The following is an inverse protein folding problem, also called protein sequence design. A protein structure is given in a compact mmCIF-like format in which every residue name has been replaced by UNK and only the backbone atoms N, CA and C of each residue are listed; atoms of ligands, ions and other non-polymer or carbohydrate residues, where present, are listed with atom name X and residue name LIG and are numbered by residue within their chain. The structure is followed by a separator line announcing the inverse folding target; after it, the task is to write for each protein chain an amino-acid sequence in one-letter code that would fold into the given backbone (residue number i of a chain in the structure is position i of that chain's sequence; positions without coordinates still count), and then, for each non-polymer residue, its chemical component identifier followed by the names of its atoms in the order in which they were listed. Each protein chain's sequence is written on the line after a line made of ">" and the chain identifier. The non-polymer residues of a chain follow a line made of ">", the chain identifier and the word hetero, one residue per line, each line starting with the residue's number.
data_IF_497473660066
#
_entry.id   IF_497473660066
#
_cell.length_a   1.000
_cell.length_b   1.000
_cell.length_c   1.000
_cell.angle_alpha   90.00
_cell.angle_beta   90.00
_cell.angle_gamma   90.00
#
_symmetry.space_group_name_H-M   'P 1'
#
loop_
_entity.id
_entity.type
_entity.pdbx_description
1 polymer ?
#
# COMPACT_ATOMS: atom_id res chain seq x y z
N UNK A 1 -18.23 -24.92 -13.39
CA UNK A 1 -17.91 -25.13 -12.01
C UNK A 1 -18.24 -23.42 -11.54
N UNK A 2 -18.79 -22.50 -10.55
CA UNK A 2 -19.00 -21.38 -10.85
C UNK A 2 -17.67 -20.50 -10.20
N UNK A 3 -17.06 -19.43 -10.94
CA UNK A 3 -15.66 -18.74 -10.39
C UNK A 3 -15.78 -18.58 -8.47
N UNK A 4 -16.38 -18.46 -7.78
CA UNK A 4 -16.70 -18.65 -6.15
C UNK A 4 -16.52 -19.85 -5.88
N UNK A 5 -16.85 -21.08 -6.33
CA UNK A 5 -16.40 -22.48 -6.22
C UNK A 5 -15.03 -23.10 -6.08
N UNK A 6 -14.28 -22.24 -7.37
CA UNK A 6 -12.67 -22.17 -7.75
C UNK A 6 -12.17 -21.85 -6.61
N UNK A 7 -12.75 -20.27 -6.38
CA UNK A 7 -11.74 -19.53 -5.66
C UNK A 7 -11.67 -20.03 -4.16
N UNK A 8 -12.88 -20.50 -3.71
CA UNK A 8 -13.08 -21.33 -2.38
C UNK A 8 -11.74 -22.58 -2.25
N UNK A 9 -12.17 -23.16 -3.24
CA UNK A 9 -11.27 -24.34 -2.99
C UNK A 9 -9.69 -24.55 -3.59
N UNK A 10 -9.27 -23.21 -4.23
CA UNK A 10 -7.66 -22.62 -4.23
C UNK A 10 -7.46 -22.21 -2.69
N UNK A 11 -8.41 -21.43 -2.26
CA UNK A 11 -8.27 -20.68 -0.91
C UNK A 11 -7.97 -22.08 -0.07
N UNK A 12 -8.49 -23.03 -0.25
CA UNK A 12 -8.22 -24.31 0.83
C UNK A 12 -7.03 -24.82 0.41
N UNK A 13 -6.75 -25.20 -0.98
CA UNK A 13 -5.63 -25.73 -0.89
C UNK A 13 -4.56 -25.03 -0.35
N UNK A 14 -4.17 -23.35 -1.04
CA UNK A 14 -3.21 -22.87 -0.30
C UNK A 14 -3.29 -22.61 0.96
N UNK A 15 -3.91 -23.00 2.00
CA UNK A 15 -3.98 -22.83 3.40
C UNK A 15 -3.56 -24.22 4.22
N UNK A 16 -3.13 -25.29 3.02
CA UNK A 16 -2.90 -26.57 3.39
C UNK A 16 -0.96 -26.22 3.14
N UNK A 17 -0.44 -26.40 3.90
CA UNK A 17 1.13 -26.04 4.67
C UNK A 17 1.81 -26.77 3.37
N UNK A 18 1.32 -28.14 3.67
CA UNK A 18 1.99 -29.09 3.02
C UNK A 18 2.46 -29.39 1.77
N UNK A 19 0.73 -28.57 0.92
CA UNK A 19 0.82 -28.99 -0.42
C UNK A 19 1.20 -27.50 -1.18
N UNK A 20 1.57 -26.45 -0.08
CA UNK A 20 2.02 -25.26 -0.73
C UNK A 20 3.76 -25.87 -0.95
N UNK A 21 4.28 -26.37 0.16
CA UNK A 21 5.36 -27.05 -0.13
C UNK A 21 5.95 -27.95 -1.27
N UNK A 22 4.76 -28.84 -1.56
CA UNK A 22 4.71 -29.53 -2.61
C UNK A 22 5.19 -28.75 -3.87
N UNK A 23 3.89 -27.68 -4.35
CA UNK A 23 3.88 -26.83 -5.23
C UNK A 23 5.45 -25.81 -5.30
N UNK A 24 5.86 -25.27 -4.37
CA UNK A 24 7.22 -24.49 -4.24
C UNK A 24 8.42 -25.04 -4.73
N UNK A 25 8.61 -26.70 -4.84
CA UNK A 25 9.21 -27.55 -4.59
C UNK A 25 9.81 -27.10 -6.41
N UNK A 26 9.02 -27.17 -6.98
CA UNK A 26 8.64 -27.89 -8.73
C UNK A 26 9.34 -26.88 -9.16
N UNK A 27 10.72 -27.15 -9.57
CA UNK A 27 11.38 -25.78 -10.72
C UNK A 27 10.09 -24.97 -11.33
N UNK A 28 9.60 -26.26 -12.60
CA UNK A 28 8.85 -25.73 -13.42
C UNK A 28 7.51 -24.58 -13.32
N UNK A 29 6.80 -24.66 -12.23
CA UNK A 29 5.87 -23.64 -11.68
C UNK A 29 7.10 -22.51 -11.48
N UNK A 30 7.94 -22.44 -10.70
CA UNK A 30 8.82 -20.72 -11.07
C UNK A 30 9.24 -20.61 -12.23
N UNK A 31 9.88 -21.36 -13.27
CA UNK A 31 9.88 -21.21 -14.32
C UNK A 31 9.16 -20.45 -14.96
N UNK A 32 7.84 -20.81 -15.29
CA UNK A 32 6.42 -20.36 -15.62
C UNK A 32 6.15 -19.05 -14.80
N UNK A 33 6.11 -19.03 -13.36
CA UNK A 33 5.50 -17.91 -13.11
C UNK A 33 6.81 -16.11 -13.26
N UNK A 34 8.13 -17.03 -13.38
CA UNK A 34 8.89 -16.05 -13.93
C UNK A 34 8.57 -15.57 -15.15
N UNK A 35 8.84 -16.28 -15.96
CA UNK A 35 8.44 -16.05 -17.35
C UNK A 35 7.11 -15.30 -17.64
N UNK A 36 5.72 -15.57 -17.21
CA UNK A 36 4.75 -15.10 -16.86
C UNK A 36 4.61 -13.54 -16.56
N UNK A 37 5.64 -13.65 -15.39
CA UNK A 37 5.94 -12.09 -14.35
C UNK A 37 6.32 -10.98 -15.76
N UNK A 38 7.44 -11.41 -16.17
CA UNK A 38 8.50 -11.13 -17.73
C UNK A 38 7.00 -10.48 -18.53
N UNK A 39 6.29 -11.26 -18.95
CA UNK A 39 5.57 -11.12 -20.24
C UNK A 39 4.52 -9.98 -19.53
N UNK A 40 4.23 -9.92 -18.36
CA UNK A 40 3.05 -8.77 -18.10
C UNK A 40 3.68 -7.79 -17.35
N UNK A 41 4.98 -7.34 -17.45
CA UNK A 41 5.36 -6.73 -17.04
C UNK A 41 6.01 -5.77 -16.11
N UNK A 42 6.15 -7.21 -14.70
CA UNK A 42 6.13 -7.22 -13.68
C UNK A 42 7.53 -7.00 -13.28
N UNK A 43 8.39 -5.97 -13.72
CA UNK A 43 9.57 -5.80 -13.73
C UNK A 43 10.14 -4.55 -13.14
N UNK A 44 11.38 -4.27 -12.80
CA UNK A 44 11.94 -3.26 -12.38
C UNK A 44 13.38 -2.62 -12.64
N UNK A 45 14.13 -1.54 -12.34
CA UNK A 45 15.00 -1.19 -12.78
C UNK A 45 15.98 -1.04 -11.21
N UNK A 46 16.88 -2.13 -11.12
CA UNK A 46 17.18 -2.05 -9.82
C UNK A 46 18.69 -0.87 -10.05
N UNK A 47 19.09 -0.59 -11.00
CA UNK A 47 19.88 0.67 -11.11
C UNK A 47 19.11 1.63 -11.85
N UNK A 48 18.71 2.92 -11.63
CA UNK A 48 18.04 3.94 -12.18
C UNK A 48 19.38 4.59 -13.45
N UNK A 49 19.82 4.37 -13.67
CA UNK A 49 20.86 4.78 -14.50
C UNK A 49 20.96 3.86 -15.69
N UNK A 50 20.56 2.63 -15.60
CA UNK A 50 21.24 1.42 -16.58
C UNK A 50 19.10 0.67 -16.87
N UNK A 51 18.70 2.00 -17.84
CA UNK A 51 17.45 1.85 -18.32
C UNK A 51 16.99 0.66 -19.29
N UNK A 52 18.10 0.05 -19.91
CA UNK A 52 17.86 -1.01 -20.55
C UNK A 52 18.21 -2.91 -19.83
N UNK A 53 18.36 -2.55 -18.40
CA UNK A 53 18.63 -3.93 -17.89
C UNK A 53 17.36 -3.64 -16.76
N UNK A 54 16.22 -4.24 -16.89
CA UNK A 54 14.88 -4.77 -16.41
C UNK A 54 15.76 -6.24 -15.49
N UNK A 55 15.15 -6.47 -14.61
CA UNK A 55 15.39 -7.44 -13.47
C UNK A 55 13.51 -7.76 -12.95
N UNK A 56 13.62 -8.97 -13.10
CA UNK A 56 11.53 -9.22 -12.33
C UNK A 56 11.42 -8.47 -10.35
N UNK A 57 10.63 -8.02 -10.71
CA UNK A 57 9.99 -7.44 -9.18
C UNK A 57 10.28 -8.63 -8.40
N UNK A 58 10.77 -8.02 -6.84
CA UNK A 58 10.51 -9.50 -5.91
C UNK A 58 9.00 -9.63 -5.48
N UNK A 59 8.62 -11.27 -6.16
CA UNK A 59 7.14 -11.63 -5.56
C UNK A 59 7.32 -12.78 -4.98
N UNK A 60 5.99 -12.86 -4.21
CA UNK A 60 5.90 -14.09 -3.78
C UNK A 60 5.51 -15.17 -4.52
N UNK A 61 5.76 -16.58 -4.63
CA UNK A 61 5.43 -17.64 -5.61
C UNK A 61 4.28 -17.62 -5.94
N UNK A 62 3.23 -17.97 -4.72
CA UNK A 62 1.41 -18.13 -4.12
C UNK A 62 1.48 -16.99 -3.77
N UNK A 63 0.02 -16.54 -3.66
CA UNK A 63 -0.60 -15.36 -3.00
C UNK A 63 -1.01 -15.42 -1.34
N UNK A 64 -0.92 -15.09 -0.58
CA UNK A 64 -0.27 -15.25 0.96
C UNK A 64 -2.39 -15.10 1.26
N UNK A 65 -2.71 -16.28 1.95
CA UNK A 65 -3.66 -16.48 2.72
C UNK A 65 -4.60 -15.17 3.63
N UNK A 66 -5.23 -14.91 3.68
CA UNK A 66 -6.10 -13.51 4.17
C UNK A 66 -7.17 -14.04 4.44
N UNK A 67 -7.62 -13.19 5.93
CA UNK A 67 -8.93 -13.53 6.06
C UNK A 67 -10.32 -12.47 5.34
N UNK A 68 -10.87 -12.80 4.90
CA UNK A 68 -12.31 -12.03 3.96
C UNK A 68 -12.73 -11.18 4.81
N UNK A 69 -12.95 -11.46 5.46
CA UNK A 69 -13.51 -10.12 6.73
C UNK A 69 -12.96 -9.23 7.10
N UNK A 70 -11.28 -9.20 7.53
CA UNK A 70 -10.50 -7.83 7.85
C UNK A 70 -10.56 -8.02 6.48
N UNK A 71 -9.96 -8.31 5.02
CA UNK A 71 -9.98 -7.31 3.85
C UNK A 71 -11.25 -6.68 3.37
N UNK A 72 -12.67 -7.14 3.71
CA UNK A 72 -13.42 -6.42 3.53
C UNK A 72 -13.44 -5.28 3.95
N UNK A 73 -13.25 -5.29 5.29
CA UNK A 73 -13.42 -4.30 6.68
C UNK A 73 -12.57 -3.18 5.96
N UNK A 74 -11.16 -3.65 5.91
CA UNK A 74 -10.12 -2.91 5.07
C UNK A 74 -10.87 -2.17 4.06
N UNK A 75 -11.18 -2.69 3.64
CA UNK A 75 -11.57 -1.76 2.02
C UNK A 75 -12.78 -0.87 2.43
N UNK A 76 -13.64 -1.46 3.01
CA UNK A 76 -14.65 -0.33 3.35
C UNK A 76 -14.10 0.92 4.07
N UNK A 77 -12.94 0.50 4.81
CA UNK A 77 -12.24 1.96 5.78
C UNK A 77 -11.98 3.22 4.55
N UNK A 78 -11.87 2.54 3.21
CA UNK A 78 -11.09 3.58 2.46
C UNK A 78 -11.20 4.78 2.31
N UNK A 79 -12.66 5.24 1.74
CA UNK A 79 -13.01 6.45 1.74
C UNK A 79 -13.11 7.24 3.16
N UNK A 80 -13.45 6.76 4.49
CA UNK A 80 -13.31 7.19 5.64
C UNK A 80 -12.14 7.77 5.71
N UNK A 81 -10.80 7.10 6.03
CA UNK A 81 -9.59 7.75 5.80
C UNK A 81 -9.05 8.71 5.06
N UNK A 82 -9.93 8.36 4.06
CA UNK A 82 -9.12 9.62 2.99
C UNK A 82 -10.06 10.86 3.08
N UNK A 83 -11.36 10.74 3.22
CA UNK A 83 -12.37 12.42 3.77
C UNK A 83 -11.78 12.98 5.28
N UNK A 84 -10.85 11.78 6.36
CA UNK A 84 -10.20 12.23 7.23
C UNK A 84 -8.92 13.41 7.10
N UNK A 85 -8.31 12.19 6.31
CA UNK A 85 -6.97 13.01 5.37
C UNK A 85 -6.88 14.40 4.88
N UNK A 86 -8.02 14.48 4.17
CA UNK A 86 -8.78 15.19 3.17
C UNK A 86 -8.39 16.94 4.85
N UNK A 87 -9.46 16.27 5.21
CA UNK A 87 -9.57 17.47 6.68
C UNK A 87 -8.57 17.91 7.24
N UNK A 88 -8.04 16.78 8.03
CA UNK A 88 -6.67 16.98 8.13
C UNK A 88 -5.62 18.55 7.75
N UNK A 89 -5.46 17.80 5.85
CA UNK A 89 -4.43 18.60 5.58
C UNK A 89 -5.10 19.82 5.37
N UNK A 90 -6.55 20.55 5.21
CA UNK A 90 -6.62 21.39 5.31
C UNK A 90 -6.41 22.41 6.50
N UNK A 91 -6.42 22.12 8.05
CA UNK A 91 -6.42 22.17 8.95
C UNK A 91 -5.11 22.85 9.25
N UNK A 92 -5.04 24.06 8.86
CA UNK A 92 -3.05 24.52 9.09
C UNK A 92 -3.17 24.66 10.07
N UNK A 93 -4.18 25.67 11.13
CA UNK A 93 -4.23 25.99 12.65
C UNK A 93 -3.59 24.47 13.48
N UNK A 94 -4.13 23.06 13.04
CA UNK A 94 -3.75 22.29 13.85
C UNK A 94 -2.53 21.78 12.98
N UNK A 95 -2.28 21.48 12.07
CA UNK A 95 -1.12 20.93 11.12
C UNK A 95 -0.07 21.81 12.10
N UNK A 96 0.05 23.15 12.28
CA UNK A 96 1.24 24.00 13.07
C UNK A 96 0.86 23.33 14.22
N UNK A 97 0.03 23.12 15.16
CA UNK A 97 0.07 22.96 16.30
C UNK A 97 0.84 21.88 16.45
N UNK A 98 0.43 20.52 16.08
CA UNK A 98 1.08 19.28 16.20
C UNK A 98 2.23 19.08 15.31
N UNK A 99 2.72 19.87 14.61
CA UNK A 99 4.39 19.70 14.58
C UNK A 99 5.04 20.30 14.54
N UNK A 100 4.36 21.32 15.38
CA UNK A 100 5.44 22.58 15.47
C UNK A 100 6.76 22.41 15.93
N UNK A 101 6.86 21.10 17.39
CA UNK A 101 8.17 21.07 17.88
C UNK A 101 9.10 20.09 16.98
N UNK A 102 8.07 19.19 16.49
CA UNK A 102 8.72 18.30 15.18
C UNK A 102 10.13 18.75 14.15
N UNK A 103 8.88 20.05 13.95
CA UNK A 103 9.58 20.97 12.73
C UNK A 103 10.62 21.73 13.17
N UNK A 104 11.27 22.13 14.83
CA UNK A 104 12.10 22.36 15.13
C UNK A 104 13.40 22.06 15.26
N UNK A 105 13.22 20.17 15.43
CA UNK A 105 13.96 19.06 15.34
C UNK A 105 14.56 18.44 14.20
N UNK A 106 13.38 18.62 13.69
CA UNK A 106 13.85 18.24 11.74
C UNK A 106 13.42 19.25 10.58
N UNK A 107 15.01 19.33 10.34
CA UNK A 107 15.07 20.41 9.35
C UNK A 107 14.28 20.11 7.79
N UNK A 108 13.46 18.51 7.59
CA UNK A 108 12.92 18.25 6.25
C UNK A 108 11.42 18.72 7.11
N UNK A 109 11.28 18.25 7.61
CA UNK A 109 9.54 18.95 8.57
C UNK A 109 9.47 20.25 8.84
N UNK A 110 10.57 20.80 9.29
CA UNK A 110 10.05 22.50 9.56
C UNK A 110 10.29 23.23 8.37
N UNK A 111 11.22 22.76 6.70
CA UNK A 111 11.04 23.14 5.71
C UNK A 111 9.57 22.97 4.85
N UNK A 112 9.06 21.94 5.25
CA UNK A 112 7.64 21.87 4.55
C UNK A 112 6.46 22.24 5.36
N UNK A 113 6.77 22.47 6.54
CA UNK A 113 5.60 23.04 7.43
C UNK A 113 6.15 25.06 6.72
N UNK A 114 6.75 25.15 6.95
CA UNK A 114 7.53 26.84 6.88
C UNK A 114 7.07 26.87 5.11
N UNK A 115 6.91 25.79 3.81
CA UNK A 115 6.12 26.06 2.50
C UNK A 115 4.69 26.35 2.75
N UNK A 116 4.00 25.16 3.59
CA UNK A 116 2.59 25.30 4.38
C UNK A 116 1.88 26.81 4.18
N UNK A 117 2.69 26.88 5.00
CA UNK A 117 2.18 28.50 5.79
C UNK A 117 2.13 29.58 5.19
N UNK A 118 3.56 29.68 4.14
CA UNK A 118 3.62 30.61 3.09
C UNK A 118 2.54 30.59 2.09
N UNK A 119 2.10 29.31 1.75
CA UNK A 119 0.99 29.34 0.47
C UNK A 119 0.01 29.46 1.04
N UNK A 120 -0.81 28.98 2.33
CA UNK A 120 -2.15 28.85 2.42
C UNK A 120 -2.27 29.42 4.03
N UNK A 121 -0.88 29.84 4.71
CA UNK A 121 -1.09 31.04 5.84
C UNK A 121 -0.93 32.46 5.63
N UNK A 122 0.39 33.15 4.97
CA UNK A 122 0.45 34.20 4.52
C UNK A 122 0.42 34.69 3.34
N UNK A 123 0.09 33.84 2.35
CA UNK A 123 0.58 33.63 1.16
C UNK A 123 -1.61 33.61 0.42
N UNK A 124 -2.29 33.66 1.34
CA UNK A 124 -3.52 33.98 0.69
C UNK A 124 -4.54 33.18 0.04
N UNK A 125 -3.75 31.89 -0.35
CA UNK A 125 -4.76 30.81 -0.79
C UNK A 125 -5.44 30.10 0.22
N UNK A 126 -6.35 29.67 -0.25
CA UNK A 126 -7.19 28.69 0.66
C UNK A 126 -7.33 27.57 0.07
N UNK A 127 -6.28 26.60 0.97
CA UNK A 127 -6.29 25.38 0.75
C UNK A 127 -7.53 24.16 0.75
N UNK A 128 -8.58 24.72 1.50
CA UNK A 128 -9.89 23.99 1.11
C UNK A 128 -10.12 24.10 0.06
N UNK A 129 -10.63 25.65 -0.97
CA UNK A 129 -11.18 26.21 -2.11
C UNK A 129 -10.53 25.20 -3.36
N UNK A 130 -9.04 24.80 -3.32
CA UNK A 130 -8.23 24.30 -4.28
C UNK A 130 -8.43 22.74 -4.88
N UNK A 131 -8.52 22.87 -5.80
CA UNK A 131 -8.75 21.29 -6.58
C UNK A 131 -7.62 20.39 -6.60
N UNK A 132 -7.95 19.45 -5.21
CA UNK A 132 -7.22 18.79 -4.77
C UNK A 132 -6.95 17.18 -5.43
N UNK A 133 -5.82 16.15 -5.49
CA UNK A 133 -5.89 14.64 -6.02
C UNK A 133 -5.11 14.28 -4.93
N UNK A 134 -5.90 13.64 -3.54
CA UNK A 134 -5.52 12.63 -2.71
C UNK A 134 -4.81 11.38 -3.22
N UNK A 135 -3.91 10.68 -3.49
CA UNK A 135 -3.66 9.51 -3.87
C UNK A 135 -3.09 9.04 -2.46
N UNK A 136 -3.75 7.67 -1.87
CA UNK A 136 -3.73 7.51 -0.63
C UNK A 136 -3.55 5.50 -0.52
N UNK A 137 -2.85 5.27 0.24
CA UNK A 137 -2.23 4.02 0.73
C UNK A 137 -2.06 3.84 2.08
N UNK A 138 -3.29 2.86 2.61
CA UNK A 138 -3.44 2.90 3.86
C UNK A 138 -3.21 1.27 4.20
N UNK A 139 -2.36 1.30 4.99
CA UNK A 139 -1.62 -0.02 5.30
C UNK A 139 -1.59 -1.19 7.14
N UNK A 140 -2.32 -2.02 6.90
CA UNK A 140 -2.78 -2.98 7.42
C UNK A 140 -2.25 -3.97 7.88
N UNK A 141 -2.05 -4.39 9.27
CA UNK A 141 -1.69 -5.87 9.52
C UNK A 141 -3.05 -6.82 10.92
N UNK A 142 -2.44 -7.69 10.55
CA UNK A 142 -3.25 -8.43 11.14
C UNK A 142 -2.76 -8.83 12.52
N UNK A 143 -3.98 -8.33 13.57
CA UNK A 143 -3.55 -8.82 15.52
C UNK A 143 -3.59 -10.09 15.78
N UNK A 144 -2.59 -10.87 15.53
CA UNK A 144 -2.88 -12.39 15.90
C UNK A 144 -3.16 -12.81 17.16
N UNK A 145 -3.66 -11.75 17.48
CA UNK A 145 -3.80 -11.88 19.63
C UNK A 145 -5.17 -11.98 19.18
N UNK A 146 -6.07 -11.40 18.57
CA UNK A 146 -7.54 -11.43 18.40
C UNK A 146 -8.26 -12.43 17.27
N UNK A 147 -7.87 -13.68 17.49
CA UNK A 147 -8.08 -14.53 16.95
C UNK A 147 -8.42 -14.86 15.38
N UNK A 148 -7.89 -15.74 14.75
CA UNK A 148 -8.72 -15.71 13.41
C UNK A 148 -9.39 -17.34 13.43
N UNK A 149 -10.33 -17.05 14.38
CA UNK A 149 -11.42 -17.63 14.40
C UNK A 149 -12.14 -18.11 12.76
#
# INVERSE_FOLDING_TARGET
>A
ETEEVAVRRISQFLLAEERVKELTSKRELVDDVLAGAVARGVVMYPNPEAKSQAALVPITLLPTPFAADCYLQARELGPTFHELMDKVACDLPWMRQVLHETGKMDAICGRLLGICERVYGSGGKDHCSDVRLNIMRNDFMLDTRIGLE
#
